data_IF_742285011219
#
_entry.id   IF_742285011219
#
_cell.length_a   1.000
_cell.length_b   1.000
_cell.length_c   1.000
_cell.angle_alpha   90.00
_cell.angle_beta   90.00
_cell.angle_gamma   90.00
#
_symmetry.space_group_name_H-M   'P 1'
#
loop_
_entity.id
_entity.type
_entity.pdbx_description
1 polymer ?
#
# COMPACT_ATOMS: atom_id res chain seq x y z
N UNK A 1 4.49 40.76 -9.82
CA UNK A 1 3.38 39.64 -9.44
C UNK A 1 3.03 38.23 -10.56
N UNK A 2 3.33 38.01 -11.99
CA UNK A 2 2.87 37.21 -12.95
C UNK A 2 3.39 36.11 -12.27
N UNK A 3 4.80 35.67 -11.79
CA UNK A 3 5.84 34.38 -11.78
C UNK A 3 5.79 34.00 -10.40
N UNK A 4 4.84 35.01 -9.43
CA UNK A 4 4.69 34.13 -8.30
C UNK A 4 3.55 33.49 -8.31
N UNK A 5 2.40 33.51 -8.95
CA UNK A 5 1.31 33.01 -9.30
C UNK A 5 1.63 31.62 -9.85
N UNK A 6 2.28 32.04 -10.82
CA UNK A 6 2.55 30.47 -11.66
C UNK A 6 3.01 29.67 -11.40
N UNK A 7 4.09 29.97 -10.07
CA UNK A 7 4.47 28.89 -9.09
C UNK A 7 3.59 28.25 -8.14
N UNK A 8 2.84 29.18 -7.87
CA UNK A 8 1.68 28.46 -7.17
C UNK A 8 1.13 27.13 -7.37
N UNK A 9 0.85 26.78 -9.20
CA UNK A 9 0.01 26.08 -9.56
C UNK A 9 0.12 24.74 -9.82
N UNK A 10 1.99 24.39 -9.59
CA UNK A 10 2.60 23.50 -10.16
C UNK A 10 3.08 22.83 -8.91
N UNK A 11 2.28 21.20 -9.29
CA UNK A 11 2.84 20.21 -8.49
C UNK A 11 3.77 19.91 -8.16
N UNK A 12 4.47 19.68 -6.35
CA UNK A 12 5.79 20.14 -6.01
C UNK A 12 6.23 18.13 -6.50
N UNK A 13 7.38 18.60 -7.32
CA UNK A 13 8.53 17.22 -7.21
C UNK A 13 8.84 16.43 -6.83
N UNK A 14 8.38 16.85 -4.79
CA UNK A 14 7.91 15.60 -3.54
C UNK A 14 7.31 15.01 -4.33
N UNK A 15 5.72 15.44 -4.51
CA UNK A 15 4.35 14.72 -5.41
C UNK A 15 4.68 13.69 -6.35
N UNK A 16 5.20 14.06 -7.14
CA UNK A 16 5.88 13.17 -8.41
C UNK A 16 6.67 11.77 -7.78
N UNK A 17 7.52 12.19 -6.70
CA UNK A 17 8.40 11.24 -6.27
C UNK A 17 7.36 10.65 -5.46
N UNK A 18 6.90 10.76 -4.63
CA UNK A 18 5.84 10.11 -3.93
C UNK A 18 4.92 9.13 -4.29
N UNK A 19 4.60 9.24 -5.64
CA UNK A 19 3.68 8.79 -6.78
C UNK A 19 4.52 8.00 -7.15
N UNK A 20 5.20 8.13 -8.20
CA UNK A 20 6.53 6.86 -8.32
C UNK A 20 6.85 5.76 -7.51
N UNK A 21 7.00 6.44 -6.28
CA UNK A 21 7.59 5.23 -5.52
C UNK A 21 6.21 4.38 -4.91
N UNK A 22 4.90 4.59 -4.79
CA UNK A 22 3.74 4.16 -4.63
C UNK A 22 3.51 2.93 -5.60
N UNK A 23 3.95 3.84 -7.18
CA UNK A 23 3.48 3.13 -8.40
C UNK A 23 4.67 2.14 -8.39
N UNK A 24 5.94 1.90 -8.32
CA UNK A 24 6.72 0.88 -8.41
C UNK A 24 6.59 0.09 -6.96
N UNK A 25 5.96 0.41 -6.13
CA UNK A 25 6.06 -0.94 -4.65
C UNK A 25 4.48 -1.67 -5.49
N UNK A 26 3.30 -0.93 -5.93
CA UNK A 26 2.48 -1.50 -6.44
C UNK A 26 2.68 -2.29 -7.68
N UNK A 27 3.68 -1.58 -8.43
CA UNK A 27 3.85 -3.25 -9.51
C UNK A 27 4.32 -3.90 -8.74
N UNK A 28 5.75 -3.82 -7.95
CA UNK A 28 6.04 -4.94 -6.81
C UNK A 28 4.87 -6.15 -5.87
N UNK A 29 3.96 -5.08 -5.51
CA UNK A 29 3.05 -6.09 -5.13
C UNK A 29 2.30 -6.54 -5.62
N UNK A 30 1.59 -6.28 -6.61
CA UNK A 30 0.60 -6.94 -7.55
C UNK A 30 1.20 -7.82 -8.16
N UNK A 31 2.66 -7.49 -9.01
CA UNK A 31 3.29 -8.72 -9.83
C UNK A 31 2.98 -9.82 -8.85
N UNK A 32 3.16 -10.22 -6.93
CA UNK A 32 3.38 -11.15 -6.57
C UNK A 32 1.51 -11.59 -6.67
N UNK A 33 1.06 -10.18 -6.35
CA UNK A 33 -0.39 -10.90 -5.54
C UNK A 33 -1.43 -11.40 -6.33
N UNK A 34 -1.24 -10.76 -8.00
CA UNK A 34 -2.13 -11.88 -8.82
C UNK A 34 -1.80 -12.92 -9.20
N UNK A 35 -0.73 -13.52 -8.77
CA UNK A 35 -0.12 -14.78 -8.84
C UNK A 35 -0.12 -15.98 -7.78
N UNK A 36 -0.30 -15.20 -6.41
CA UNK A 36 0.01 -15.66 -5.52
C UNK A 36 -1.15 -16.65 -4.93
N UNK A 37 -2.30 -16.62 -5.56
CA UNK A 37 -3.69 -17.36 -5.28
C UNK A 37 -3.50 -18.57 -6.16
N UNK A 38 -2.75 -18.43 -7.05
CA UNK A 38 -2.78 -19.47 -8.07
C UNK A 38 -1.23 -20.44 -7.58
N UNK A 39 -0.06 -19.36 -7.29
CA UNK A 39 1.00 -20.68 -6.56
C UNK A 39 0.40 -21.20 -5.47
N UNK A 40 -0.13 -20.56 -4.88
CA UNK A 40 -0.70 -21.55 -2.98
C UNK A 40 -1.91 -22.86 -3.78
N UNK A 41 -2.19 -23.04 -4.64
CA UNK A 41 -2.77 -23.89 -4.92
C UNK A 41 -2.39 -24.45 -5.71
N UNK A 42 -1.44 -24.38 -6.56
CA UNK A 42 -0.77 -25.38 -7.77
C UNK A 42 0.51 -26.03 -7.21
N UNK A 43 0.88 -24.71 -6.69
CA UNK A 43 2.42 -25.26 -6.39
C UNK A 43 2.82 -25.57 -4.84
N UNK A 44 1.38 -24.98 -3.91
CA UNK A 44 1.39 -25.79 -2.14
C UNK A 44 0.97 -26.39 -2.56
N UNK A 45 -0.39 -26.65 -3.14
CA UNK A 45 -1.33 -27.60 -2.50
C UNK A 45 -2.48 -27.42 -1.60
N UNK A 46 -2.46 -25.76 -1.79
CA UNK A 46 -3.43 -25.14 -0.54
C UNK A 46 -4.82 -25.16 -0.97
N UNK A 47 -5.54 -25.57 -0.30
CA UNK A 47 -7.41 -25.39 -0.76
C UNK A 47 -7.77 -24.00 -0.88
N UNK A 48 -9.26 -23.94 -1.33
CA UNK A 48 -9.50 -22.40 -1.98
C UNK A 48 -10.30 -21.76 -0.42
N UNK A 49 -10.32 -22.53 0.71
CA UNK A 49 -10.70 -21.74 1.83
C UNK A 49 -9.33 -21.46 2.80
N UNK A 50 -8.01 -21.80 2.50
CA UNK A 50 -7.27 -21.27 2.88
C UNK A 50 -6.86 -20.44 2.47
N UNK A 51 -6.21 -20.41 1.00
CA UNK A 51 -6.85 -19.22 0.64
C UNK A 51 -7.19 -17.92 0.68
N UNK A 52 -8.68 -18.00 0.98
CA UNK A 52 -9.53 -17.27 1.72
C UNK A 52 -9.07 -16.67 3.34
N UNK A 53 -8.57 -17.71 4.21
CA UNK A 53 -8.53 -17.02 5.43
C UNK A 53 -7.15 -16.15 4.89
N UNK A 54 -6.29 -16.38 4.47
CA UNK A 54 -4.66 -16.05 4.17
C UNK A 54 -5.31 -14.55 3.94
N UNK A 55 -5.88 -14.45 3.06
CA UNK A 55 -6.66 -13.20 2.48
C UNK A 55 -7.10 -12.15 3.26
N UNK A 56 -8.06 -12.93 3.73
CA UNK A 56 -9.14 -12.64 4.68
C UNK A 56 -8.32 -12.10 6.04
N UNK A 57 -7.20 -13.06 6.52
CA UNK A 57 -6.10 -12.30 8.05
C UNK A 57 -5.40 -11.06 7.30
N UNK A 58 -4.67 -11.21 5.99
CA UNK A 58 -4.13 -10.14 5.36
C UNK A 58 -4.65 -8.78 5.32
N UNK A 59 -6.22 -8.82 4.82
CA UNK A 59 -6.71 -7.42 4.42
C UNK A 59 -7.02 -6.81 6.02
N UNK A 60 -7.49 -7.56 6.83
CA UNK A 60 -8.00 -7.45 8.41
C UNK A 60 -6.57 -6.72 9.20
N UNK A 61 -5.07 -7.46 9.34
CA UNK A 61 -4.03 -7.01 9.80
C UNK A 61 -3.81 -5.39 8.89
N UNK A 62 -3.94 -5.56 7.47
CA UNK A 62 -3.64 -3.74 6.47
C UNK A 62 -4.63 -3.08 7.33
N UNK A 63 -5.78 -3.32 7.60
CA UNK A 63 -6.86 -2.21 8.09
C UNK A 63 -6.53 -1.55 9.56
N UNK A 64 -6.33 -2.79 10.41
CA UNK A 64 -6.16 -2.68 11.53
C UNK A 64 -5.03 -1.92 11.86
N UNK A 65 -3.59 -2.33 11.35
CA UNK A 65 -2.49 -1.43 11.13
C UNK A 65 -2.33 -0.17 10.69
N UNK A 66 -3.29 0.31 9.43
CA UNK A 66 -3.22 1.44 8.86
C UNK A 66 -4.27 2.83 10.29
N UNK A 67 -4.83 2.30 10.93
CA UNK A 67 -5.86 2.77 12.00
C UNK A 67 -4.18 3.18 13.39
N UNK A 68 -3.74 2.68 13.66
CA UNK A 68 -2.90 2.84 14.72
C UNK A 68 -1.39 3.28 13.70
N UNK A 69 -0.82 3.38 12.54
CA UNK A 69 0.22 4.08 11.83
C UNK A 69 -0.62 5.57 11.64
N UNK A 70 -1.99 5.83 11.41
CA UNK A 70 -2.02 6.93 11.33
C UNK A 70 -1.76 7.89 12.85
N UNK A 71 -1.97 7.74 13.85
CA UNK A 71 -1.89 8.47 14.76
C UNK A 71 -0.51 8.37 15.09
N UNK A 72 0.25 7.14 15.01
CA UNK A 72 1.69 7.01 15.38
C UNK A 72 2.23 8.33 14.19
N UNK A 73 1.85 7.96 13.35
CA UNK A 73 2.20 9.40 12.32
C UNK A 73 2.21 10.60 12.85
N UNK A 74 1.01 11.08 13.53
CA UNK A 74 0.96 12.38 14.09
C UNK A 74 1.74 12.41 15.13
N UNK A 75 1.69 11.42 16.37
CA UNK A 75 2.52 12.23 17.58
C UNK A 75 3.83 11.85 17.31
N UNK A 76 4.56 10.88 16.42
CA UNK A 76 5.91 11.19 16.19
C UNK A 76 6.26 12.62 15.62
N UNK A 77 5.34 12.96 14.31
CA UNK A 77 6.03 14.52 13.53
C UNK A 77 6.87 13.68 12.94
N UNK A 78 7.42 12.59 12.49
CA UNK A 78 8.38 12.00 11.81
C UNK A 78 7.62 11.42 10.37
N UNK A 79 7.08 11.52 9.40
CA UNK A 79 6.55 11.13 8.70
C UNK A 79 6.84 10.08 7.83
N UNK A 80 8.52 10.79 7.16
CA UNK A 80 9.33 10.29 6.20
C UNK A 80 9.93 8.50 7.19
N UNK A 81 10.39 9.03 8.12
CA UNK A 81 10.97 7.66 8.53
C UNK A 81 9.88 6.64 8.74
N UNK A 82 8.81 6.83 9.35
CA UNK A 82 7.21 5.76 9.57
C UNK A 82 7.15 5.11 7.75
N UNK A 83 7.23 5.92 7.10
CA UNK A 83 6.48 5.54 5.38
C UNK A 83 7.92 5.08 5.10
N UNK A 84 9.06 5.14 4.98
CA UNK A 84 10.25 4.32 5.05
C UNK A 84 10.24 3.18 5.20
N UNK A 85 10.52 3.09 6.81
CA UNK A 85 10.06 2.14 7.16
C UNK A 85 8.65 0.67 7.01
N UNK A 86 7.73 1.13 6.82
CA UNK A 86 6.29 0.69 6.07
C UNK A 86 6.70 0.18 4.66
N UNK A 87 7.51 0.70 3.65
CA UNK A 87 7.83 0.86 2.22
C UNK A 87 8.96 -0.53 2.41
N UNK A 88 10.12 -0.57 3.49
CA UNK A 88 11.31 -1.41 3.32
C UNK A 88 9.87 -2.65 3.89
N UNK A 89 9.61 -2.64 4.86
CA UNK A 89 8.62 -4.17 5.33
C UNK A 89 8.00 -4.63 4.41
N UNK A 90 7.83 -3.75 3.45
CA UNK A 90 6.67 -4.53 2.12
C UNK A 90 7.55 -5.44 1.58
N UNK A 91 9.03 -4.40 0.76
CA UNK A 91 10.37 -4.58 -0.05
C UNK A 91 10.80 -5.99 0.69
N UNK A 92 10.87 -5.88 1.98
CA UNK A 92 11.98 -7.06 2.32
C UNK A 92 10.67 -8.06 2.37
N UNK A 93 9.54 -8.44 2.19
CA UNK A 93 8.65 -10.01 2.23
C UNK A 93 8.43 -10.04 0.85
N UNK A 94 9.24 -9.53 -0.09
CA UNK A 94 8.88 -9.86 -1.59
C UNK A 94 9.67 -11.52 -1.45
N UNK A 95 11.09 -11.23 -1.38
CA UNK A 95 12.15 -12.54 -1.17
C UNK A 95 11.57 -13.76 -0.57
N UNK A 96 10.69 -13.40 0.92
CA UNK A 96 10.04 -14.29 1.45
C UNK A 96 8.76 -14.94 0.25
N UNK A 97 8.37 -14.43 -0.34
CA UNK A 97 7.36 -15.10 -1.14
C UNK A 97 8.35 -16.28 -2.31
N UNK A 98 9.17 -15.36 -2.94
CA UNK A 98 10.23 -16.49 -3.75
C UNK A 98 10.66 -17.31 -3.15
N UNK A 99 11.20 -17.36 -2.08
CA UNK A 99 12.09 -18.55 -0.94
C UNK A 99 10.45 -19.33 -0.45
N UNK A 100 9.35 -19.12 -0.45
CA UNK A 100 8.44 -20.22 0.35
C UNK A 100 8.24 -21.11 0.13
N UNK A 101 9.04 -22.58 0.98
CA UNK A 101 9.11 -24.03 0.77
C UNK A 101 7.21 -24.33 1.25
N UNK A 102 6.21 -23.39 1.84
CA UNK A 102 5.30 -24.11 2.30
C UNK A 102 4.14 -22.46 2.51
N UNK A 103 3.16 -23.24 2.43
CA UNK A 103 2.01 -22.44 3.07
C UNK A 103 2.15 -21.45 4.50
N UNK A 104 2.71 -21.70 4.78
CA UNK A 104 3.12 -20.58 6.49
C UNK A 104 3.96 -19.69 6.01
N UNK A 105 4.86 -20.08 5.13
CA UNK A 105 5.66 -18.62 4.88
C UNK A 105 5.24 -17.79 4.48
N UNK A 106 4.13 -17.94 3.40
CA UNK A 106 3.50 -17.06 2.58
C UNK A 106 2.64 -16.66 3.34
N UNK A 107 1.93 -17.13 4.54
CA UNK A 107 1.28 -16.50 5.22
C UNK A 107 2.46 -15.26 6.23
N UNK A 108 2.92 -15.88 6.22
CA UNK A 108 4.16 -15.20 6.94
C UNK A 108 4.32 -13.62 6.08
N UNK A 109 4.83 -13.95 5.48
CA UNK A 109 5.64 -12.91 4.54
C UNK A 109 4.21 -12.06 3.99
N UNK A 110 3.08 -12.37 3.92
CA UNK A 110 1.61 -11.88 3.41
C UNK A 110 1.61 -11.22 4.58
N UNK A 111 1.12 -11.28 5.90
CA UNK A 111 1.15 -10.52 6.93
C UNK A 111 2.42 -9.67 6.91
N UNK A 112 3.45 -9.56 6.74
CA UNK A 112 4.58 -8.90 7.28
C UNK A 112 4.26 -7.92 5.87
N UNK A 113 4.03 -8.03 4.56
CA UNK A 113 3.37 -7.23 3.73
C UNK A 113 2.22 -6.24 3.97
N UNK A 114 1.29 -6.72 4.73
CA UNK A 114 -0.22 -6.28 4.96
C UNK A 114 0.46 -4.85 6.01
N UNK A 115 1.78 -5.35 7.21
CA UNK A 115 1.96 -4.42 8.28
C UNK A 115 2.26 -3.35 7.29
N UNK A 116 3.27 -3.66 7.11
CA UNK A 116 4.02 -2.61 5.75
C UNK A 116 2.98 -1.74 4.80
N UNK A 117 2.41 -2.26 4.34
CA UNK A 117 1.13 -1.45 3.77
C UNK A 117 0.16 -0.78 4.85
N UNK A 118 -0.16 -0.97 5.51
CA UNK A 118 -0.71 -0.54 6.73
C UNK A 118 -0.26 0.80 7.20
N UNK A 119 1.41 0.58 7.32
CA UNK A 119 2.05 1.74 8.63
C UNK A 119 2.39 2.56 6.91
N UNK A 120 3.00 2.17 6.20
CA UNK A 120 3.12 3.12 5.05
C UNK A 120 2.23 3.99 4.67
N UNK A 121 1.03 3.84 4.72
CA UNK A 121 -0.27 4.62 3.76
C UNK A 121 -0.47 5.51 4.64
N UNK A 122 -0.97 6.04 6.03
CA UNK A 122 -1.19 7.29 6.21
C UNK A 122 0.04 8.13 6.32
N UNK A 123 1.31 8.00 6.89
CA UNK A 123 2.72 8.74 6.46
C UNK A 123 2.77 9.41 5.39
N UNK A 124 1.90 8.58 4.11
CA UNK A 124 2.98 8.75 3.36
C UNK A 124 1.77 10.04 2.14
N UNK A 125 0.28 9.67 3.02
CA UNK A 125 -0.39 11.04 2.38
C UNK A 125 -0.55 12.21 3.25
N UNK A 126 -0.21 12.35 4.57
CA UNK A 126 0.39 12.98 4.91
C UNK A 126 1.21 13.95 4.72
N UNK A 127 2.43 13.34 4.03
CA UNK A 127 3.77 13.93 3.15
C UNK A 127 3.15 15.05 2.10
N UNK A 128 2.37 14.12 1.12
CA UNK A 128 1.61 14.63 -0.17
C UNK A 128 1.04 16.00 0.59
N UNK A 129 0.07 15.59 1.39
CA UNK A 129 -0.99 17.66 2.15
C UNK A 129 0.44 18.00 2.62
N UNK A 130 1.35 17.91 3.21
CA UNK A 130 2.16 18.57 4.01
C UNK A 130 2.83 19.84 2.83
N UNK A 131 3.85 18.90 1.37
CA UNK A 131 4.47 19.46 0.46
C UNK A 131 3.59 20.33 -0.43
N UNK A 132 2.07 19.88 -0.05
CA UNK A 132 1.21 20.61 -1.51
C UNK A 132 0.14 21.79 -1.04
N UNK A 133 0.38 22.76 -1.77
CA UNK A 133 -0.16 23.92 -1.33
C UNK A 133 -1.87 23.97 -1.20
N UNK A 134 -3.03 24.22 -0.58
CA UNK A 134 -3.85 23.68 -0.03
C UNK A 134 -4.91 24.27 -1.73
N UNK A 135 -4.59 24.71 -2.24
CA UNK A 135 -5.23 25.24 -3.59
C UNK A 135 -5.08 23.95 -4.45
N UNK A 136 -4.24 23.44 -4.58
CA UNK A 136 -3.91 21.96 -5.62
C UNK A 136 -3.62 20.75 -4.74
N UNK A 137 -3.99 20.60 -3.77
CA UNK A 137 -3.99 19.20 -3.12
C UNK A 137 -4.89 18.21 -3.59
N UNK A 138 -5.82 18.61 -3.99
CA UNK A 138 -6.88 17.40 -4.90
C UNK A 138 -6.16 16.89 -6.18
N UNK A 139 -5.41 17.59 -6.67
CA UNK A 139 -4.41 17.33 -7.95
C UNK A 139 -3.27 16.70 -7.79
N UNK A 140 -2.45 17.02 -6.51
CA UNK A 140 -1.38 16.45 -5.74
C UNK A 140 -2.00 14.76 -6.04
N UNK A 141 -3.12 14.56 -4.83
CA UNK A 141 -3.51 13.43 -4.59
C UNK A 141 -4.14 12.65 -5.84
N UNK A 142 -5.15 13.09 -6.29
CA UNK A 142 -5.14 12.52 -8.07
C UNK A 142 -4.18 12.04 -8.63
N UNK A 143 -2.66 13.01 -8.85
CA UNK A 143 -1.56 12.46 -9.73
C UNK A 143 -0.73 11.08 -8.88
N UNK A 144 -1.06 11.00 -7.77
CA UNK A 144 -0.44 10.12 -6.18
C UNK A 144 -1.45 8.76 -6.99
N UNK A 145 -2.56 9.34 -7.04
CA UNK A 145 -3.54 8.11 -7.11
C UNK A 145 -3.59 7.42 -8.63
N UNK A 146 -3.24 7.99 -9.28
CA UNK A 146 -3.21 7.91 -11.57
C UNK A 146 -2.08 7.05 -11.11
N UNK A 147 -0.59 7.26 -10.59
CA UNK A 147 0.04 6.44 -10.10
C UNK A 147 0.13 5.08 -9.84
N UNK A 148 -0.46 5.08 -8.64
CA UNK A 148 -1.06 4.08 -7.69
C UNK A 148 -1.90 2.70 -8.64
N UNK A 149 -2.56 3.69 -9.37
CA UNK A 149 -3.16 2.70 -10.83
C UNK A 149 -2.50 2.80 -11.90
N UNK A 150 -1.74 3.25 -12.13
CA UNK A 150 -0.94 2.69 -13.31
C UNK A 150 0.23 1.35 -12.53
N UNK A 151 0.37 1.41 -11.60
CA UNK A 151 1.37 0.68 -10.94
C UNK A 151 0.41 -1.01 -10.95
N UNK A 152 -0.52 -0.61 -10.13
CA UNK A 152 -1.32 -1.68 -10.21
C UNK A 152 -1.91 -2.75 -10.83
N UNK A 153 -1.75 -1.36 -12.52
CA UNK A 153 -2.29 -2.24 -13.88
C UNK A 153 -1.18 -2.98 -14.44
N UNK A 154 0.17 -2.14 -14.49
CA UNK A 154 1.26 -2.87 -14.78
C UNK A 154 2.07 -4.29 -13.62
N UNK A 155 1.44 -4.01 -12.69
CA UNK A 155 2.37 -5.58 -12.06
C UNK A 155 1.70 -6.90 -12.39
N UNK A 156 0.08 -6.83 -12.57
CA UNK A 156 -0.16 -8.16 -12.87
C UNK A 156 0.19 -8.58 -14.86
N UNK A 157 0.50 -7.23 -15.77
CA UNK A 157 0.67 -6.84 -16.92
C UNK A 157 2.25 -7.82 -17.32
N UNK A 158 2.78 -7.34 -16.24
CA UNK A 158 4.37 -7.65 -16.25
C UNK A 158 4.48 -9.35 -15.66
N UNK A 159 3.84 -9.84 -14.91
CA UNK A 159 3.84 -10.76 -13.95
C UNK A 159 3.40 -12.00 -15.06
N UNK A 160 2.27 -11.98 -15.87
CA UNK A 160 1.77 -12.46 -16.44
C UNK A 160 3.12 -12.53 -18.16
N UNK A 161 3.27 -11.57 -18.62
CA UNK A 161 4.27 -11.85 -19.74
C UNK A 161 5.53 -12.06 -18.86
N UNK A 162 5.77 -12.42 -17.96
CA UNK A 162 6.96 -13.24 -17.36
C UNK A 162 6.60 -14.19 -17.18
N UNK A 163 5.48 -14.84 -16.82
CA UNK A 163 5.08 -16.84 -16.39
C UNK A 163 5.41 -16.84 -18.05
N UNK A 164 4.90 -15.97 -19.45
CA UNK A 164 4.89 -16.63 -20.70
C UNK A 164 6.06 -16.87 -21.08
N UNK A 165 7.14 -16.37 -20.53
CA UNK A 165 8.56 -16.65 -20.96
C UNK A 165 8.91 -17.25 -20.14
N UNK A 166 8.78 -17.29 -19.05
CA UNK A 166 9.84 -18.50 -18.36
C UNK A 166 8.86 -19.82 -17.64
N UNK A 167 7.96 -20.23 -18.55
CA UNK A 167 7.50 -21.53 -18.16
C UNK A 167 6.88 -22.01 -16.87
N UNK A 168 6.14 -20.76 -16.53
CA UNK A 168 5.27 -20.61 -15.31
C UNK A 168 5.96 -21.09 -14.23
N UNK A 169 7.31 -20.20 -14.00
CA UNK A 169 7.96 -20.15 -12.73
C UNK A 169 7.98 -19.18 -12.31
N UNK A 170 6.48 -19.56 -11.60
CA UNK A 170 6.14 -18.40 -10.35
C UNK A 170 7.40 -17.74 -9.58
N UNK A 171 8.00 -18.47 -8.97
CA UNK A 171 9.71 -18.21 -7.76
C UNK A 171 10.20 -17.55 -8.62
N UNK A 172 10.57 -17.56 -10.32
CA UNK A 172 11.27 -16.60 -10.49
C UNK A 172 11.02 -15.08 -10.99
N UNK A 173 9.63 -14.81 -11.05
CA UNK A 173 8.87 -13.67 -10.89
C UNK A 173 8.48 -12.95 -10.18
N UNK A 174 8.27 -13.95 -8.83
CA UNK A 174 8.26 -13.24 -7.58
C UNK A 174 9.61 -12.52 -7.01
N UNK A 175 10.99 -13.27 -7.88
CA UNK A 175 12.18 -12.59 -7.28
C UNK A 175 12.41 -11.67 -8.14
N UNK A 176 11.65 -10.57 -9.58
CA UNK A 176 11.78 -9.88 -9.70
C UNK A 176 11.14 -8.73 -9.47
N UNK A 177 9.95 -8.91 -8.92
CA UNK A 177 9.41 -8.05 -8.00
C UNK A 177 10.15 -7.48 -6.85
N UNK A 178 11.06 -8.06 -6.62
CA UNK A 178 11.88 -7.48 -5.11
C UNK A 178 12.64 -6.11 -6.16
N UNK A 179 13.05 -6.14 -7.21
CA UNK A 179 13.61 -5.11 -8.40
C UNK A 179 12.55 -3.68 -7.51
N UNK A 180 11.52 -3.60 -8.56
CA UNK A 180 10.88 -2.47 -8.51
C UNK A 180 10.34 -1.76 -6.66
N UNK A 181 9.94 -3.25 -5.77
CA UNK A 181 10.06 -3.06 -4.41
C UNK A 181 11.16 -1.92 -3.84
N UNK A 182 12.99 -2.47 -4.10
CA UNK A 182 13.59 -2.01 -3.78
C UNK A 182 14.05 -0.72 -4.06
N UNK A 183 13.49 -0.04 -5.76
CA UNK A 183 13.92 0.80 -5.88
C UNK A 183 12.68 1.87 -5.42
N UNK A 184 11.80 1.56 -5.27
CA UNK A 184 10.48 2.60 -4.48
C UNK A 184 11.29 2.58 -2.43
N UNK A 185 11.78 2.08 -1.95
CA UNK A 185 11.92 2.30 -0.98
C UNK A 185 13.49 3.19 -1.36
N UNK A 186 14.47 2.98 -2.00
CA UNK A 186 15.61 4.08 -2.30
C UNK A 186 14.90 5.09 -2.72
N UNK A 187 13.92 5.06 -3.87
CA UNK A 187 13.57 6.53 -3.95
C UNK A 187 12.83 7.29 -2.95
N UNK A 188 12.17 6.91 -2.00
CA UNK A 188 11.48 7.37 -0.89
C UNK A 188 12.54 7.95 0.13
N UNK A 189 14.15 7.44 -0.09
CA UNK A 189 14.98 7.76 1.31
C UNK A 189 15.88 8.88 0.56
N UNK A 190 16.03 8.48 -0.24
CA UNK A 190 16.69 9.64 -1.21
C UNK A 190 16.26 10.95 -2.27
N UNK A 191 14.80 10.33 -2.97
CA UNK A 191 14.02 11.44 -3.50
C UNK A 191 13.25 12.53 -2.51
N UNK A 192 12.81 11.89 -1.73
CA UNK A 192 11.87 12.98 -0.45
C UNK A 192 12.11 13.76 0.84
N UNK A 193 12.41 14.77 0.55
CA UNK A 193 12.90 15.48 2.21
C UNK A 193 11.57 15.78 3.27
N UNK A 194 12.15 15.33 4.14
CA UNK A 194 10.79 15.69 5.04
C UNK A 194 10.85 17.48 5.39
N UNK A 195 9.46 17.87 5.30
CA UNK A 195 9.53 19.36 5.36
C UNK A 195 9.63 20.06 7.00
N UNK A 196 10.45 20.92 6.89
CA UNK A 196 11.52 21.89 8.25
C UNK A 196 9.74 22.34 8.45
N UNK A 197 9.76 21.90 9.78
CA UNK A 197 8.40 23.03 10.22
C UNK A 197 7.40 22.58 11.44
N UNK A 198 7.48 21.32 11.66
CA UNK A 198 5.91 20.94 12.09
C UNK A 198 6.63 20.05 13.74
N UNK A 199 7.73 20.55 14.09
CA UNK A 199 8.01 19.85 15.60
C UNK A 199 7.40 20.68 16.66
N UNK A 200 6.32 21.90 16.54
CA UNK A 200 5.62 22.12 17.35
C UNK A 200 4.26 22.05 17.79
N UNK A 201 3.48 21.16 16.71
CA UNK A 201 2.24 21.25 16.60
C UNK A 201 1.76 19.89 18.23
N UNK A 202 0.94 20.51 19.14
CA UNK A 202 1.00 20.11 20.26
C UNK A 202 0.32 18.48 19.77
N UNK A 203 0.72 17.85 20.60
CA UNK A 203 1.29 16.02 20.72
C UNK A 203 -0.53 15.83 21.80
N UNK A 204 -1.48 15.65 20.40
CA UNK A 204 -2.42 15.62 21.58
C UNK A 204 -3.18 14.14 20.59
N UNK A 205 -3.53 13.67 21.53
CA UNK A 205 -4.16 11.78 20.62
C UNK A 205 -5.54 12.35 20.37
N UNK A 206 -5.47 12.26 19.10
CA UNK A 206 -6.26 12.48 18.22
C UNK A 206 -7.59 11.02 18.32
N UNK A 207 -7.44 10.00 19.11
CA UNK A 207 -8.23 8.79 19.49
C UNK A 207 -8.40 9.46 21.31
N UNK A 208 -9.10 10.44 21.56
CA UNK A 208 -9.16 10.60 22.66
C UNK A 208 -10.70 9.89 22.70
N UNK A 209 -11.98 9.40 23.75
CA UNK A 209 -12.87 9.29 24.16
C UNK A 209 -13.66 10.29 23.82
N UNK A 210 -13.32 11.86 24.16
CA UNK A 210 -13.43 13.06 24.23
C UNK A 210 -14.00 13.53 22.49
N UNK A 211 -13.02 13.24 22.10
CA UNK A 211 -13.11 13.71 20.34
C UNK A 211 -14.17 12.52 19.96
N UNK A 212 -13.92 11.20 20.53
CA UNK A 212 -15.03 10.33 19.86
C UNK A 212 -16.29 10.90 19.98
N UNK A 213 -16.85 11.23 21.08
CA UNK A 213 -18.42 11.46 21.24
C UNK A 213 -18.33 12.72 20.63
N UNK A 214 -17.74 13.65 20.19
CA UNK A 214 -17.74 14.70 19.24
C UNK A 214 -18.27 14.59 18.21
N UNK A 215 -17.93 13.30 17.75
CA UNK A 215 -18.72 13.15 16.40
C UNK A 215 -20.21 12.60 16.71
N UNK A 216 -20.77 13.32 15.19
CA UNK A 216 -22.26 12.83 15.29
C UNK A 216 -22.53 11.79 15.08
N UNK A 217 -23.90 11.38 15.57
CA UNK A 217 -24.58 10.12 14.60
C UNK A 217 -24.55 9.81 13.24
N UNK A 218 -24.66 11.10 12.22
CA UNK A 218 -24.50 10.90 10.59
C UNK A 218 -22.86 10.47 10.97
N UNK A 219 -21.91 10.70 11.29
CA UNK A 219 -20.57 10.21 10.88
C UNK A 219 -20.45 8.28 11.21
N UNK A 220 -21.22 7.57 12.27
CA UNK A 220 -21.60 7.03 12.57
C UNK A 220 -22.42 5.71 12.02
N UNK A 221 -23.50 6.69 11.38
CA UNK A 221 -23.97 5.87 9.68
C UNK A 221 -23.24 5.97 9.03
N UNK A 222 -22.68 6.23 8.59
CA UNK A 222 -21.18 6.77 7.47
C UNK A 222 -20.66 5.55 7.54
N UNK A 223 -20.16 5.53 8.39
CA UNK A 223 -19.27 4.33 9.43
C UNK A 223 -19.65 3.06 9.00
N UNK A 224 -21.08 2.73 9.48
CA UNK A 224 -21.58 1.34 9.45
C UNK A 224 -22.42 0.88 8.45
N UNK A 225 -22.85 2.47 7.14
CA UNK A 225 -22.57 1.83 5.84
C UNK A 225 -21.55 1.39 5.35
N UNK A 226 -20.21 2.39 5.29
CA UNK A 226 -19.52 1.98 4.64
C UNK A 226 -18.84 0.08 4.95
N UNK A 227 -18.54 -0.06 6.40
CA UNK A 227 -18.74 -1.42 7.15
C UNK A 227 -19.41 -2.39 6.14
N UNK A 228 -20.51 -2.24 5.90
CA UNK A 228 -21.80 -3.17 5.40
C UNK A 228 -21.02 -3.30 4.00
N UNK A 229 -20.84 -2.09 3.28
CA UNK A 229 -20.22 -2.03 1.88
C UNK A 229 -18.82 -2.84 2.07
N UNK A 230 -18.44 -2.80 2.86
CA UNK A 230 -17.07 -3.31 2.79
C UNK A 230 -17.06 -5.18 3.31
N UNK A 231 -17.54 -5.39 4.16
CA UNK A 231 -18.33 -6.89 4.05
C UNK A 231 -19.05 -7.35 2.57
N UNK A 232 -19.88 -6.86 1.35
CA UNK A 232 -20.34 -7.43 0.75
C UNK A 232 -18.59 -7.36 -0.13
N UNK A 233 -17.88 -6.86 -0.43
CA UNK A 233 -16.70 -7.10 -0.81
C UNK A 233 -15.81 -8.74 -0.82
N UNK A 234 -15.52 -9.08 -2.00
CA UNK A 234 -14.49 -10.64 -1.74
C UNK A 234 -13.66 -10.32 -2.35
N UNK A 235 -12.68 -10.75 -2.22
CA UNK A 235 -11.16 -11.04 -2.42
C UNK A 235 -11.55 -11.47 -4.18
N UNK A 236 -10.59 -10.82 -5.06
CA UNK A 236 -9.75 -10.84 -5.97
C UNK A 236 -9.30 -12.38 -6.84
N UNK A 237 -8.34 -12.77 -5.77
CA UNK A 237 -8.35 -14.19 -5.47
C UNK A 237 -9.20 -15.38 -5.96
N UNK A 238 -10.41 -15.11 -5.54
CA UNK A 238 -11.30 -15.96 -5.96
C UNK A 238 -11.97 -15.67 -7.48
N UNK A 239 -11.81 -14.73 -8.00
CA UNK A 239 -11.91 -14.47 -9.20
C UNK A 239 -10.66 -15.38 -10.23
N UNK A 240 -9.53 -14.92 -9.77
CA UNK A 240 -8.34 -15.66 -10.61
C UNK A 240 -8.43 -17.26 -10.36
N UNK A 241 -8.67 -17.83 -9.48
CA UNK A 241 -8.87 -19.43 -9.24
C UNK A 241 -10.30 -19.55 -10.01
N UNK A 242 -11.16 -19.04 -10.44
CA UNK A 242 -12.53 -19.21 -10.86
C UNK A 242 -12.03 -19.75 -12.25
N UNK A 243 -11.36 -18.09 -12.54
CA UNK A 243 -10.93 -18.90 -14.23
C UNK A 243 -9.92 -19.80 -14.63
N UNK A 244 -9.24 -20.12 -13.76
CA UNK A 244 -8.30 -21.33 -14.15
C UNK A 244 -8.95 -22.60 -14.05
N UNK A 245 -10.60 -22.60 -13.36
CA UNK A 245 -11.18 -24.14 -13.75
C UNK A 245 -12.22 -24.05 -14.78
N UNK A 246 -12.22 -22.94 -15.93
CA UNK A 246 -12.99 -22.65 -16.70
C UNK A 246 -11.94 -22.87 -17.92
#
# INVERSE_FOLDING_TARGET
MGQSKARANRIPAGVWVLGFVSMLMDISSEMIHSLLPLFMVTALGASAFVVGLIEGLAEATALIVKVFSGVLSDYLGRRKGLAVFGYALGALSKPLFAWAPGISVVLGARLIDRVGKGIRGAPRDALVADITPEGIRGAAFGLRQSLDTVGAFLGPLLAVGLMLLWADDFRAVFWVAVIPGLLAVALLLFGVHEPAGRTGARRTNPISRENLRRLGSAYWWVVGIGAVFTLARFSEAFLVLRAQQG
#
